data_IF_081443776124
#
_entry.id   IF_081443776124
#
_cell.length_a   1.000
_cell.length_b   1.000
_cell.length_c   1.000
_cell.angle_alpha   90.00
_cell.angle_beta   90.00
_cell.angle_gamma   90.00
#
_symmetry.space_group_name_H-M   'P 1'
#
loop_
_entity.id
_entity.type
_entity.pdbx_description
1 polymer ?
#
# COMPACT_ATOMS: atom_id res chain seq x y z
N UNK A 1 7.72 -5.77 -7.62
CA UNK A 1 8.85 -6.75 -8.31
C UNK A 1 9.38 -7.44 -7.52
N UNK A 2 9.04 -9.24 -7.16
CA UNK A 2 10.23 -9.02 -6.09
C UNK A 2 11.41 -8.84 -5.98
N UNK A 3 12.00 -9.10 -4.79
CA UNK A 3 13.70 -8.95 -4.63
C UNK A 3 14.07 -9.60 -5.74
N UNK A 4 13.86 -11.22 -6.75
CA UNK A 4 13.77 -12.05 -7.06
C UNK A 4 13.27 -11.12 -8.66
N UNK A 5 12.50 -10.81 -8.95
CA UNK A 5 12.23 -10.00 -10.13
C UNK A 5 12.54 -8.70 -10.13
N UNK A 6 13.04 -7.81 -9.35
CA UNK A 6 14.11 -6.89 -9.68
C UNK A 6 15.58 -7.22 -9.72
N UNK A 7 15.78 -8.69 -9.43
CA UNK A 7 17.38 -8.87 -9.84
C UNK A 7 17.14 -9.74 -10.84
N UNK A 8 15.88 -10.32 -11.35
CA UNK A 8 15.56 -10.79 -12.52
C UNK A 8 15.37 -9.68 -13.70
N UNK A 9 14.62 -8.57 -13.66
CA UNK A 9 14.49 -7.95 -14.80
C UNK A 9 15.77 -6.72 -14.58
N UNK A 10 16.52 -6.80 -13.45
CA UNK A 10 18.10 -6.04 -13.71
C UNK A 10 19.23 -6.81 -14.25
N UNK A 11 19.17 -7.91 -13.68
CA UNK A 11 19.80 -9.02 -14.70
C UNK A 11 19.30 -9.07 -15.95
N UNK A 12 18.04 -9.33 -16.05
CA UNK A 12 18.10 -9.72 -17.51
C UNK A 12 17.83 -8.80 -18.34
N UNK A 13 17.53 -7.26 -17.53
CA UNK A 13 18.24 -6.51 -18.98
C UNK A 13 19.65 -5.97 -19.28
N UNK A 14 20.27 -6.11 -18.21
CA UNK A 14 22.24 -6.42 -18.25
C UNK A 14 22.49 -7.67 -19.25
N UNK A 15 21.61 -8.55 -19.46
CA UNK A 15 22.01 -9.62 -20.39
C UNK A 15 21.81 -9.06 -21.46
N UNK A 16 20.38 -8.62 -21.64
CA UNK A 16 19.24 -8.75 -23.37
C UNK A 16 20.70 -7.75 -23.78
N UNK A 17 21.16 -6.52 -23.00
CA UNK A 17 22.34 -5.25 -23.34
C UNK A 17 23.42 -5.64 -23.90
N UNK A 18 23.64 -7.12 -23.22
CA UNK A 18 25.38 -8.07 -23.61
C UNK A 18 25.05 -8.51 -24.92
N UNK A 19 23.86 -9.53 -24.88
CA UNK A 19 23.42 -9.87 -25.85
C UNK A 19 23.74 -9.23 -27.62
N UNK A 20 22.66 -8.12 -27.16
CA UNK A 20 22.49 -7.20 -28.35
C UNK A 20 23.82 -6.30 -28.71
N UNK A 21 24.61 -6.06 -27.66
CA UNK A 21 25.86 -5.64 -27.99
C UNK A 21 26.95 -6.55 -28.27
N UNK A 22 26.64 -7.96 -28.08
CA UNK A 22 27.26 -9.25 -28.94
C UNK A 22 26.86 -9.96 -30.28
N UNK A 23 25.35 -9.44 -30.32
CA UNK A 23 24.96 -9.46 -31.42
C UNK A 23 25.20 -8.35 -32.61
N UNK A 24 25.63 -6.94 -31.87
CA UNK A 24 25.91 -5.96 -33.34
C UNK A 24 27.31 -6.62 -33.68
N UNK A 25 28.25 -6.66 -32.75
CA UNK A 25 29.42 -7.19 -32.88
C UNK A 25 29.22 -8.29 -33.80
N UNK A 26 28.75 -9.36 -33.97
CA UNK A 26 28.54 -10.81 -34.75
C UNK A 26 28.45 -10.13 -36.40
N UNK A 27 27.08 -9.26 -35.87
CA UNK A 27 26.88 -8.83 -37.71
C UNK A 27 27.83 -7.77 -38.38
N UNK A 28 28.54 -7.50 -37.14
CA UNK A 28 29.97 -6.89 -37.79
C UNK A 28 30.67 -7.42 -38.57
N UNK A 29 31.21 -8.46 -38.37
CA UNK A 29 31.80 -9.72 -38.81
C UNK A 29 31.48 -9.83 -40.19
N UNK A 30 29.91 -9.52 -40.24
CA UNK A 30 29.62 -10.36 -41.88
C UNK A 30 29.23 -9.09 -42.72
N UNK A 31 29.09 -7.98 -41.89
CA UNK A 31 28.38 -6.35 -42.85
C UNK A 31 29.55 -5.42 -43.58
N UNK A 32 28.94 -4.99 -44.43
CA UNK A 32 30.19 -4.06 -45.43
C UNK A 32 30.76 -3.19 -44.66
N UNK A 33 31.87 -2.84 -44.29
CA UNK A 33 32.61 -2.23 -43.32
C UNK A 33 31.81 -0.56 -43.17
N UNK A 34 31.38 -0.37 -44.53
CA UNK A 34 30.40 1.54 -44.35
C UNK A 34 29.29 1.31 -43.23
N UNK A 35 28.43 0.54 -43.35
CA UNK A 35 27.29 0.41 -42.62
C UNK A 35 27.55 -0.03 -41.22
N UNK A 36 28.16 -1.20 -40.89
CA UNK A 36 28.62 -1.27 -39.95
C UNK A 36 29.66 -0.20 -38.53
N UNK A 37 30.01 0.13 -38.82
CA UNK A 37 30.89 1.81 -37.98
C UNK A 37 29.89 2.74 -37.71
N UNK A 38 28.48 2.97 -39.03
CA UNK A 38 27.67 3.65 -38.45
C UNK A 38 26.60 3.28 -37.59
N UNK A 39 26.65 1.85 -37.46
CA UNK A 39 25.54 1.28 -36.87
C UNK A 39 26.24 0.93 -35.21
N UNK A 40 27.46 0.62 -35.44
CA UNK A 40 28.16 0.52 -34.22
C UNK A 40 28.73 1.64 -33.07
N UNK A 41 28.71 3.09 -33.65
CA UNK A 41 28.70 4.04 -33.68
C UNK A 41 27.19 4.70 -32.64
N UNK A 42 26.13 4.24 -33.44
CA UNK A 42 24.95 4.73 -32.87
C UNK A 42 24.39 3.82 -31.85
N UNK A 43 24.58 2.39 -31.72
CA UNK A 43 23.70 1.35 -31.03
C UNK A 43 24.31 1.50 -29.57
N UNK A 44 24.99 1.81 -28.97
CA UNK A 44 25.35 2.15 -27.42
C UNK A 44 24.91 3.08 -26.83
N UNK A 45 24.65 4.56 -27.73
CA UNK A 45 24.57 5.59 -27.73
C UNK A 45 23.26 5.40 -27.63
N UNK A 46 22.26 4.60 -28.30
CA UNK A 46 20.96 4.51 -28.04
C UNK A 46 20.73 3.11 -26.89
N UNK A 47 21.32 2.36 -27.24
CA UNK A 47 20.65 1.14 -25.76
C UNK A 47 21.35 1.88 -24.26
N UNK A 48 22.64 1.97 -24.07
CA UNK A 48 22.73 2.92 -23.01
C UNK A 48 22.33 3.38 -21.92
N UNK A 49 21.35 4.99 -22.57
CA UNK A 49 20.42 5.54 -22.14
C UNK A 49 19.27 5.07 -22.14
N UNK A 50 18.50 4.02 -22.90
CA UNK A 50 17.69 3.31 -22.01
C UNK A 50 17.40 2.39 -21.44
N UNK A 51 18.57 1.48 -21.35
CA UNK A 51 19.00 0.37 -20.04
C UNK A 51 19.45 1.60 -18.73
N UNK A 52 20.00 2.35 -18.80
CA UNK A 52 20.07 3.52 -17.60
C UNK A 52 18.76 3.83 -17.35
N UNK A 53 17.89 4.47 -17.96
CA UNK A 53 16.39 5.08 -17.98
C UNK A 53 15.77 3.86 -17.36
N UNK A 54 15.54 2.88 -17.31
CA UNK A 54 15.14 1.38 -17.08
C UNK A 54 15.30 1.38 -15.47
N UNK A 55 16.41 1.04 -15.52
CA UNK A 55 17.18 1.18 -13.92
C UNK A 55 16.77 2.39 -13.07
N UNK A 56 16.72 3.29 -13.37
CA UNK A 56 16.59 4.80 -13.02
C UNK A 56 14.86 4.56 -12.58
N UNK A 57 14.05 4.30 -13.49
CA UNK A 57 13.04 4.24 -13.14
C UNK A 57 12.32 2.88 -11.90
N UNK A 58 13.08 1.84 -11.95
CA UNK A 58 12.82 0.62 -11.06
C UNK A 58 13.30 1.28 -9.60
N UNK A 59 14.79 1.72 -10.04
CA UNK A 59 15.47 2.61 -8.53
C UNK A 59 14.23 3.82 -7.74
N UNK A 60 13.87 4.42 -8.55
CA UNK A 60 13.00 5.84 -8.09
C UNK A 60 11.35 4.86 -7.29
N UNK A 61 10.74 4.20 -8.12
CA UNK A 61 9.73 3.47 -7.85
C UNK A 61 9.89 2.83 -6.11
N UNK A 62 11.14 1.98 -6.08
CA UNK A 62 11.35 1.63 -4.99
C UNK A 62 11.55 2.74 -3.45
N UNK A 63 12.29 3.78 -3.85
CA UNK A 63 12.41 4.61 -2.91
C UNK A 63 10.93 4.98 -2.68
N UNK A 64 10.50 5.25 -3.89
CA UNK A 64 8.85 5.84 -3.51
C UNK A 64 8.16 5.56 -2.83
N UNK A 65 8.37 3.78 -3.00
CA UNK A 65 7.29 3.04 -1.79
C UNK A 65 8.07 2.77 -0.68
N UNK A 66 9.25 2.61 -0.54
CA UNK A 66 10.21 2.97 0.98
C UNK A 66 9.44 3.90 1.45
N UNK A 67 9.93 5.30 1.15
CA UNK A 67 9.41 6.84 1.58
C UNK A 67 7.84 6.46 1.94
N UNK A 68 6.77 6.15 1.10
CA UNK A 68 5.65 6.26 1.60
C UNK A 68 5.38 5.76 2.70
N UNK A 69 6.35 3.88 3.10
CA UNK A 69 5.89 2.87 4.15
C UNK A 69 6.57 3.92 5.29
N UNK A 70 7.59 4.18 5.14
CA UNK A 70 7.76 5.21 6.44
C UNK A 70 7.20 6.11 6.92
N UNK A 71 6.73 7.13 6.29
CA UNK A 71 5.71 8.15 6.34
C UNK A 71 4.75 7.29 6.97
N UNK A 72 4.34 6.10 6.65
CA UNK A 72 2.63 5.62 7.41
C UNK A 72 3.28 4.96 8.81
N UNK A 73 4.67 4.67 8.51
CA UNK A 73 4.85 4.09 10.00
C UNK A 73 5.07 4.93 11.22
N UNK A 74 5.67 6.12 10.46
CA UNK A 74 5.80 7.27 11.73
C UNK A 74 4.55 7.58 12.00
N UNK A 75 3.19 7.77 11.49
CA UNK A 75 2.41 8.27 11.99
C UNK A 75 1.46 7.13 12.35
N UNK A 76 1.58 5.63 12.38
CA UNK A 76 0.84 4.94 13.09
C UNK A 76 1.66 4.69 14.69
N UNK A 77 2.51 5.02 14.43
CA UNK A 77 3.66 4.73 16.09
C UNK A 77 2.97 5.68 16.95
N UNK A 78 2.69 7.42 15.87
CA UNK A 78 2.14 8.25 16.67
C UNK A 78 0.67 7.95 17.10
N UNK A 79 -0.55 7.40 16.49
CA UNK A 79 -1.63 7.09 16.78
C UNK A 79 -1.58 5.98 17.90
N UNK A 80 -0.69 4.69 17.77
CA UNK A 80 -0.67 3.90 18.81
C UNK A 80 -0.31 4.31 20.41
N UNK A 81 0.44 5.22 19.67
CA UNK A 81 0.86 5.86 21.24
C UNK A 81 -0.26 6.95 22.05
N UNK A 82 -1.40 7.63 21.03
CA UNK A 82 -2.12 8.67 21.63
C UNK A 82 -3.41 6.94 21.86
N UNK A 83 -3.44 5.93 21.32
CA UNK A 83 -4.61 5.15 21.67
C UNK A 83 -4.75 4.06 23.37
N UNK A 84 -2.70 4.20 23.37
CA UNK A 84 -2.63 3.61 24.71
C UNK A 84 -2.70 4.72 25.92
N UNK A 85 -2.09 5.88 25.26
CA UNK A 85 -2.19 7.22 26.82
C UNK A 85 -3.66 7.63 26.77
N UNK A 86 -4.54 7.48 26.46
CA UNK A 86 -5.72 7.02 26.28
C UNK A 86 -6.37 6.13 27.16
N UNK A 87 -5.95 5.32 27.19
CA UNK A 87 -5.88 3.66 28.37
C UNK A 87 -5.77 4.54 29.47
N UNK A 88 -4.97 5.30 29.97
CA UNK A 88 -4.46 6.08 31.19
C UNK A 88 -5.11 7.15 31.72
N UNK A 89 -6.79 7.67 31.33
CA UNK A 89 -7.34 8.79 31.17
C UNK A 89 -8.43 7.99 32.48
N UNK A 90 -8.76 8.36 33.32
CA UNK A 90 -9.88 7.78 34.53
C UNK A 90 -10.66 8.67 34.70
N UNK A 91 -11.11 9.37 33.38
CA UNK A 91 -12.25 10.05 32.85
C UNK A 91 -12.16 10.46 31.55
N UNK A 92 -12.14 9.51 30.61
CA UNK A 92 -11.82 10.45 29.20
C UNK A 92 -12.98 10.85 28.55
N UNK A 93 -13.04 12.18 27.57
CA UNK A 93 -13.82 13.01 27.45
C UNK A 93 -14.23 12.18 26.14
N UNK A 94 -15.38 12.42 25.53
CA UNK A 94 -15.84 12.12 24.02
C UNK A 94 -14.82 13.15 23.10
N UNK A 95 -14.28 14.20 23.22
CA UNK A 95 -13.25 14.49 22.51
C UNK A 95 -11.99 14.06 22.56
N UNK A 96 -11.74 13.61 23.40
CA UNK A 96 -10.40 12.59 23.47
C UNK A 96 -10.47 11.24 22.76
N UNK A 97 -11.80 10.75 22.73
CA UNK A 97 -12.17 9.40 21.97
C UNK A 97 -11.98 9.68 20.42
N UNK A 98 -12.83 11.32 20.13
CA UNK A 98 -13.22 11.28 18.88
C UNK A 98 -11.56 11.65 18.55
N UNK A 99 -10.92 12.02 19.38
CA UNK A 99 -9.44 12.41 18.60
C UNK A 99 -8.92 10.83 17.91
N UNK A 100 -8.77 9.99 18.86
CA UNK A 100 -8.17 8.84 18.66
C UNK A 100 -8.87 7.55 17.80
N UNK A 101 -10.26 7.73 17.81
CA UNK A 101 -10.58 6.83 16.73
C UNK A 101 -10.82 7.70 15.42
N UNK A 102 -10.37 8.82 15.21
CA UNK A 102 -10.36 9.74 14.00
C UNK A 102 -8.99 9.27 13.31
N UNK A 103 -7.89 9.79 14.36
CA UNK A 103 -6.26 9.29 14.17
C UNK A 103 -6.50 8.00 13.46
N UNK A 104 -6.89 6.78 14.63
CA UNK A 104 -7.18 5.65 14.16
C UNK A 104 -7.22 4.97 12.50
N UNK A 105 -8.88 5.51 12.37
CA UNK A 105 -9.56 5.73 11.30
C UNK A 105 -8.50 6.02 9.88
N UNK A 106 -8.43 7.06 10.43
CA UNK A 106 -7.07 7.33 8.94
C UNK A 106 -6.10 6.67 8.89
N UNK A 107 -5.09 6.36 10.05
CA UNK A 107 -4.21 5.23 9.68
C UNK A 107 -4.39 4.22 8.85
N UNK A 108 -5.83 3.82 9.31
CA UNK A 108 -6.13 2.61 8.61
C UNK A 108 -6.31 2.47 7.07
N UNK A 109 -6.63 3.83 6.54
CA UNK A 109 -7.29 3.92 5.29
C UNK A 109 -5.32 4.29 4.61
N UNK A 110 -4.95 5.08 5.31
CA UNK A 110 -3.11 5.42 4.87
C UNK A 110 -2.81 3.62 4.55
N UNK A 111 -2.85 2.84 5.28
CA UNK A 111 -2.42 1.90 5.06
C UNK A 111 -3.12 1.02 3.90
N UNK A 112 -4.34 1.71 3.68
CA UNK A 112 -5.04 0.87 2.64
C UNK A 112 -4.34 1.54 1.45
N UNK A 113 -3.82 2.66 1.04
CA UNK A 113 -3.44 3.35 0.33
C UNK A 113 -2.28 2.80 -0.45
N UNK A 114 -1.45 2.38 0.75
CA UNK A 114 -0.06 1.53 0.52
C UNK A 114 0.01 0.36 0.00
N UNK A 115 -1.14 -0.09 0.61
CA UNK A 115 -1.44 -2.19 0.50
C UNK A 115 -2.65 -2.50 0.03
N UNK A 116 -2.45 -2.84 -1.58
CA UNK A 116 -3.78 -3.57 -1.93
C UNK A 116 -3.96 -4.28 -1.03
N UNK A 117 -5.36 -4.73 -0.91
CA UNK A 117 -5.94 -5.83 0.08
C UNK A 117 -5.89 -7.18 -0.50
N UNK A 118 -5.40 -8.27 0.14
CA UNK A 118 -5.27 -9.54 -0.75
C UNK A 118 -6.37 -9.95 -1.55
N UNK A 119 -6.59 -10.46 -2.29
CA UNK A 119 -7.74 -10.76 -3.27
C UNK A 119 -8.45 -9.51 -3.65
N UNK A 120 -7.99 -8.67 -4.05
CA UNK A 120 -8.93 -7.44 -4.95
C UNK A 120 -7.79 -7.55 -6.06
N UNK A 121 -8.41 -8.47 -7.30
CA UNK A 121 -8.32 -7.98 -8.63
C UNK A 121 -7.70 -6.68 -9.09
N UNK A 122 -7.62 -6.84 -10.18
CA UNK A 122 -7.28 -5.36 -10.76
C UNK A 122 -8.45 -4.27 -11.01
N UNK A 123 -8.46 -3.10 -9.86
CA UNK A 123 -9.50 -2.24 -9.42
C UNK A 123 -10.14 -1.57 -11.39
N UNK A 124 -11.07 -2.67 -11.40
CA UNK A 124 -11.50 -2.29 -12.66
C UNK A 124 -13.35 -2.10 -12.06
N UNK A 125 -13.62 -0.78 -12.02
CA UNK A 125 -14.94 -0.14 -11.80
C UNK A 125 -15.67 -1.25 -12.70
N UNK A 126 -16.41 -1.83 -11.54
CA UNK A 126 -17.75 -2.73 -12.28
C UNK A 126 -18.66 -1.63 -13.19
N UNK A 127 -19.20 -2.02 -14.66
CA UNK A 127 -20.02 -1.39 -15.41
C UNK A 127 -21.20 -0.49 -14.21
N UNK A 128 -21.59 -1.51 -13.28
CA UNK A 128 -22.40 -1.04 -12.20
C UNK A 128 -21.79 0.36 -11.25
N UNK A 129 -20.59 0.46 -10.88
CA UNK A 129 -19.89 1.34 -9.89
C UNK A 129 -20.21 2.52 -11.13
N UNK A 130 -19.57 2.41 -12.46
CA UNK A 130 -19.85 3.60 -13.41
C UNK A 130 -21.30 4.33 -13.47
N UNK A 131 -22.32 3.29 -13.45
CA UNK A 131 -23.89 3.48 -13.50
C UNK A 131 -23.99 4.45 -12.86
N UNK A 132 -23.48 3.53 -11.58
CA UNK A 132 -23.81 4.35 -9.94
C UNK A 132 -23.33 6.03 -9.95
N UNK A 133 -21.87 5.62 -10.31
CA UNK A 133 -21.25 7.33 -10.32
C UNK A 133 -21.93 8.25 -11.18
N UNK A 134 -22.12 7.94 -12.22
CA UNK A 134 -22.63 8.52 -13.53
C UNK A 134 -23.91 9.04 -13.03
N UNK A 135 -25.13 8.66 -12.29
CA UNK A 135 -26.39 8.80 -11.57
C UNK A 135 -25.98 9.28 -10.28
N UNK A 136 -24.90 9.51 -9.50
CA UNK A 136 -24.77 10.59 -8.44
C UNK A 136 -24.57 12.23 -9.16
N UNK A 137 -23.42 12.20 -10.42
CA UNK A 137 -23.32 12.96 -11.26
C UNK A 137 -24.32 13.90 -11.85
N UNK A 138 -25.30 13.33 -12.24
CA UNK A 138 -26.05 13.44 -13.23
C UNK A 138 -27.45 14.14 -12.11
N UNK A 139 -27.38 13.50 -10.54
CA UNK A 139 -28.43 13.90 -9.59
C UNK A 139 -28.53 15.72 -9.74
N UNK A 140 -30.02 16.21 -9.73
CA UNK A 140 -30.13 17.73 -9.29
C UNK A 140 -30.84 18.23 -8.37
N UNK A 141 -31.02 17.02 -7.85
CA UNK A 141 -31.36 16.88 -6.30
C UNK A 141 -31.16 16.16 -5.82
N UNK A 142 -31.08 16.42 -3.69
CA UNK A 142 -30.70 15.72 -2.89
C UNK A 142 -31.57 13.93 -2.95
N UNK A 143 -32.82 14.11 -3.31
CA UNK A 143 -33.89 12.60 -3.46
C UNK A 143 -33.22 11.99 -4.49
N UNK A 144 -32.38 12.78 -5.76
CA UNK A 144 -32.07 12.30 -7.07
C UNK A 144 -30.60 11.47 -6.36
N UNK A 145 -30.19 11.50 -5.45
CA UNK A 145 -28.69 11.15 -4.94
C UNK A 145 -29.10 10.56 -3.51
N UNK A 146 -30.55 10.43 -3.31
CA UNK A 146 -31.30 8.88 -2.02
C UNK A 146 -31.58 8.05 -3.29
N UNK A 147 -32.50 8.34 -4.02
CA UNK A 147 -32.70 7.16 -5.38
C UNK A 147 -31.79 6.40 -5.72
N UNK A 148 -30.29 7.16 -6.06
CA UNK A 148 -29.32 6.66 -6.40
C UNK A 148 -28.56 5.51 -5.35
N UNK A 149 -28.48 6.35 -4.60
CA UNK A 149 -27.58 5.30 -3.30
C UNK A 149 -28.10 4.08 -2.97
N UNK A 150 -29.59 3.82 -3.02
CA UNK A 150 -30.59 2.42 -3.28
C UNK A 150 -29.41 1.73 -4.22
N UNK A 151 -29.39 1.91 -5.26
CA UNK A 151 -28.83 0.89 -6.41
C UNK A 151 -27.36 0.90 -6.51
N UNK A 152 -26.87 1.10 -4.88
CA UNK A 152 -24.77 1.46 -4.55
C UNK A 152 -24.89 -0.23 -4.67
N UNK A 153 -23.94 -0.76 -5.63
CA UNK A 153 -23.93 -1.93 -5.93
C UNK A 153 -23.43 -3.18 -4.86
N UNK A 154 -23.79 -3.73 -4.18
CA UNK A 154 -23.34 -4.42 -3.08
C UNK A 154 -21.78 -5.21 -3.66
N UNK A 155 -20.69 -4.55 -3.06
CA UNK A 155 -19.33 -5.40 -2.43
C UNK A 155 -19.52 -6.63 -2.38
N UNK A 156 -19.35 -7.85 -3.60
CA UNK A 156 -19.45 -9.20 -3.67
C UNK A 156 -18.04 -9.35 -2.85
N UNK A 157 -17.41 -8.76 -3.39
CA UNK A 157 -15.47 -9.41 -2.31
C UNK A 157 -15.06 -8.26 -1.86
N UNK A 158 -15.48 -8.27 -0.14
CA UNK A 158 -14.70 -7.21 0.12
C UNK A 158 -13.44 -7.88 0.85
N UNK A 159 -12.32 -7.35 -0.08
CA UNK A 159 -11.03 -7.96 -0.21
C UNK A 159 -10.46 -7.66 1.22
N UNK A 160 -9.33 -8.47 1.81
CA UNK A 160 -9.21 -8.53 3.41
C UNK A 160 -8.11 -7.38 4.01
N UNK A 161 -8.17 -7.01 5.20
CA UNK A 161 -7.74 -5.78 5.18
C UNK A 161 -6.22 -5.99 5.34
N UNK A 162 -5.24 -5.62 4.91
CA UNK A 162 -3.82 -6.52 4.69
C UNK A 162 -3.22 -6.15 6.17
N UNK A 163 -3.72 -5.44 7.40
CA UNK A 163 -3.21 -5.05 8.85
C UNK A 163 -4.77 -5.69 9.56
N UNK A 164 -5.10 -6.50 10.20
CA UNK A 164 -6.25 -6.56 10.97
C UNK A 164 -6.00 -6.37 12.12
N UNK A 165 -4.94 -6.80 13.19
CA UNK A 165 -4.62 -5.81 13.98
C UNK A 165 -4.46 -4.40 14.35
N UNK A 166 -4.10 -3.55 13.63
CA UNK A 166 -5.06 -2.11 13.55
C UNK A 166 -6.26 -2.03 13.72
N UNK A 167 -6.95 -2.77 13.16
CA UNK A 167 -8.10 -2.77 13.02
C UNK A 167 -9.04 -3.33 14.36
N UNK A 168 -8.06 -4.18 15.28
CA UNK A 168 -8.85 -4.92 16.00
C UNK A 168 -7.93 -3.69 17.61
N UNK A 169 -7.08 -3.03 17.49
CA UNK A 169 -6.85 -1.92 17.96
C UNK A 169 -8.02 -1.06 18.14
N UNK A 170 -8.58 -0.51 16.91
CA UNK A 170 -9.39 0.64 16.86
C UNK A 170 -10.65 -0.06 17.51
N UNK A 171 -11.05 -1.48 17.18
CA UNK A 171 -12.29 -2.10 17.95
C UNK A 171 -12.24 -2.25 19.30
N UNK A 172 -11.33 -2.60 19.59
CA UNK A 172 -10.48 -2.05 21.60
C UNK A 172 -10.90 -0.73 21.83
N UNK A 173 -10.36 0.29 21.31
CA UNK A 173 -10.52 1.16 21.79
C UNK A 173 -12.32 1.80 21.46
N UNK A 174 -12.64 1.86 20.60
CA UNK A 174 -14.38 1.71 20.07
C UNK A 174 -14.99 1.38 21.60
N UNK A 175 -14.30 -0.04 22.00
CA UNK A 175 -15.54 -0.99 22.65
C UNK A 175 -15.26 -0.50 24.01
N UNK A 176 -13.73 0.49 24.18
CA UNK A 176 -13.95 0.82 25.80
C UNK A 176 -15.02 1.91 26.31
N UNK A 177 -14.76 3.21 24.69
CA UNK A 177 -15.99 3.73 25.20
C UNK A 177 -15.53 5.17 25.79
N UNK A 178 -15.86 6.24 26.27
CA UNK A 178 -15.86 7.31 27.15
C UNK A 178 -16.47 7.51 28.59
N UNK A 179 -16.24 8.82 29.04
CA UNK A 179 -16.60 9.08 30.14
C UNK A 179 -16.64 7.98 31.31
N UNK A 180 -17.02 8.30 32.58
CA UNK A 180 -17.89 7.25 33.41
C UNK A 180 -17.58 6.29 33.32
N UNK A 181 -17.78 5.62 32.10
CA UNK A 181 -18.42 4.05 31.96
C UNK A 181 -16.87 3.25 31.92
N UNK A 182 -15.80 3.80 31.50
CA UNK A 182 -14.55 3.26 31.51
C UNK A 182 -14.05 3.23 32.87
N UNK A 183 -13.86 1.76 33.25
CA UNK A 183 -13.36 1.36 34.39
C UNK A 183 -11.89 1.24 34.60
N UNK A 184 -11.09 1.17 35.80
CA UNK A 184 -9.57 0.95 35.15
C UNK A 184 -8.92 -0.03 35.11
N UNK A 185 -9.85 -1.44 35.27
CA UNK A 185 -9.39 -2.23 34.96
C UNK A 185 -9.90 -3.14 33.43
N UNK A 186 -10.91 -2.54 33.07
CA UNK A 186 -11.01 -2.51 31.25
C UNK A 186 -9.80 -1.67 30.70
N UNK A 187 -9.46 -0.63 31.23
CA UNK A 187 -8.50 0.47 30.59
C UNK A 187 -7.41 -0.29 30.56
N UNK A 188 -6.73 -1.34 31.35
CA UNK A 188 -5.68 -2.01 31.76
C UNK A 188 -5.70 -3.45 30.65
N UNK A 189 -6.82 -3.77 30.83
CA UNK A 189 -6.81 -4.95 29.94
C UNK A 189 -7.43 -4.21 28.06
N UNK A 190 -7.38 -3.08 28.00
CA UNK A 190 -7.75 -2.59 26.55
C UNK A 190 -6.20 -2.47 26.18
N UNK A 191 -5.56 -1.87 26.93
CA UNK A 191 -4.18 -1.31 26.87
C UNK A 191 -3.51 -2.55 26.63
N UNK A 192 -3.31 -3.81 28.04
CA UNK A 192 -2.24 -4.83 27.39
C UNK A 192 -2.62 -5.36 25.91
N UNK A 193 -3.64 -5.40 25.38
CA UNK A 193 -4.25 -6.19 24.04
C UNK A 193 -3.73 -5.23 23.26
N UNK A 194 -3.75 -3.51 22.73
CA UNK A 194 -3.27 -2.89 22.52
C UNK A 194 -2.00 -3.11 22.07
N UNK A 195 -1.19 -3.55 22.87
CA UNK A 195 0.47 -3.41 23.26
C UNK A 195 0.86 -4.58 22.47
N UNK A 196 -0.13 -5.52 22.91
CA UNK A 196 0.21 -7.23 21.94
C UNK A 196 -0.13 -7.01 20.32
N UNK A 197 -1.03 -6.55 19.94
CA UNK A 197 -1.39 -6.18 18.46
C UNK A 197 -0.29 -4.74 18.07
N UNK A 198 0.39 -4.58 18.78
CA UNK A 198 0.75 -3.49 18.11
C UNK A 198 2.18 -4.11 17.90
N UNK A 199 2.89 -5.09 18.37
CA UNK A 199 3.99 -5.98 18.63
C UNK A 199 3.89 -6.61 17.20
N UNK A 200 2.31 -7.24 16.99
CA UNK A 200 2.19 -7.85 15.70
C UNK A 200 2.54 -7.05 14.72
N UNK A 201 1.37 -6.37 14.47
CA UNK A 201 1.64 -5.19 13.66
C UNK A 201 2.82 -4.43 13.28
N UNK A 202 3.78 -4.17 14.66
CA UNK A 202 4.87 -3.99 14.20
C UNK A 202 5.85 -4.96 13.48
N UNK A 203 5.54 -5.81 13.65
CA UNK A 203 6.67 -7.36 13.34
C UNK A 203 6.54 -7.28 11.90
N UNK A 204 5.05 -7.26 11.71
CA UNK A 204 4.41 -7.65 9.95
C UNK A 204 5.04 -5.96 8.94
N UNK A 205 5.17 -4.83 9.83
CA UNK A 205 5.03 -4.19 9.08
C UNK A 205 6.81 -3.70 8.80
N UNK A 206 7.59 -4.01 9.73
CA UNK A 206 8.83 -4.03 9.70
C UNK A 206 9.82 -5.01 8.81
N UNK A 207 8.93 -6.38 8.00
CA UNK A 207 9.50 -7.16 7.18
C UNK A 207 8.98 -6.61 5.93
N UNK A 208 7.68 -5.51 5.70
CA UNK A 208 7.82 -4.62 4.39
C UNK A 208 8.61 -3.73 4.04
N UNK A 209 8.76 -3.02 4.95
CA UNK A 209 10.04 -1.80 4.84
C UNK A 209 11.63 -2.45 4.07
N UNK A 210 11.39 -3.66 4.13
CA UNK A 210 12.70 -4.85 3.67
C UNK A 210 12.27 -5.24 1.80
N UNK A 211 11.42 -5.31 1.72
CA UNK A 211 10.40 -5.58 0.73
C UNK A 211 10.05 -4.84 -0.84
N UNK A 212 9.99 -5.08 -1.66
CA UNK A 212 9.59 -4.00 -3.01
C UNK A 212 8.30 -4.33 -3.21
N UNK A 213 7.38 -4.65 -2.56
CA UNK A 213 6.02 -4.84 -2.52
C UNK A 213 5.64 -5.56 -1.55
N UNK A 214 4.20 -4.88 -0.98
CA UNK A 214 3.52 -5.77 0.28
C UNK A 214 3.63 -7.12 -0.23
N UNK A 215 3.84 -8.19 0.93
CA UNK A 215 3.61 -9.55 0.90
C UNK A 215 3.23 -10.35 2.17
N UNK A 216 3.37 -9.57 3.17
CA UNK A 216 2.95 -9.96 4.35
C UNK A 216 1.97 -9.10 5.17
N UNK A 217 0.72 -9.59 4.72
CA UNK A 217 -0.24 -8.93 5.47
C UNK A 217 -0.77 -9.18 6.98
N UNK A 218 -0.70 -9.06 8.04
CA UNK A 218 -1.25 -9.06 8.94
C UNK A 218 -2.91 -9.58 9.02
N UNK A 219 -2.98 -10.54 8.84
CA UNK A 219 -4.21 -10.97 8.36
C UNK A 219 -4.56 -12.54 8.92
N UNK A 220 -5.45 -12.97 9.75
CA UNK A 220 -5.75 -14.36 10.17
C UNK A 220 -6.50 -15.25 9.39
N UNK A 221 -6.84 -14.42 7.92
CA UNK A 221 -8.39 -14.64 6.92
C UNK A 221 -7.10 -15.89 5.96
N UNK A 222 -7.08 -16.90 5.88
CA UNK A 222 -6.16 -17.63 4.73
C UNK A 222 -6.72 -17.37 3.43
N UNK A 223 -5.76 -16.23 2.43
CA UNK A 223 -5.94 -16.30 1.40
C UNK A 223 -5.76 -17.45 0.71
#
# INVERSE_FOLDING_TARGET
MTGKTFRFQVIGTIVLALCLSILSLALSCYASEKHYQAALRSGPTVFIPIGAGWLAFCVQRRVAFTKALFDVWQKIVVTIQDAVQYTHLTSPTQADFAKVMHSLSCRIDDLRGVFRNPGEGQPRLSEESKSFVLSVKQAKSLEDVIAALKKLPKRTEIGLYPFESLKQIHGTVSSLGFGSAVTAPQASTARSTILALWGILRGELLKELDRDFPEYPDTPYHS
#
